data_IF_239948279251
#
_entry.id   IF_239948279251
#
_cell.length_a   1.000
_cell.length_b   1.000
_cell.length_c   1.000
_cell.angle_alpha   90.00
_cell.angle_beta   90.00
_cell.angle_gamma   90.00
#
_symmetry.space_group_name_H-M   'P 1'
#
loop_
_entity.id
_entity.type
_entity.pdbx_description
1 polymer ?
#
# COMPACT_ATOMS: atom_id res chain seq x y z
N UNK A 1 4.54 13.69 3.10
CA UNK A 1 3.41 12.56 3.56
C UNK A 1 2.66 12.77 4.53
N UNK A 2 1.21 13.33 4.10
CA UNK A 2 0.39 13.93 5.50
C UNK A 2 -0.91 12.90 5.68
N UNK A 3 -1.05 12.22 4.61
CA UNK A 3 -2.03 11.54 4.70
C UNK A 3 -2.09 9.82 4.11
N UNK A 4 -2.02 8.79 4.67
CA UNK A 4 -2.50 7.16 4.39
C UNK A 4 -3.95 6.90 3.65
N UNK A 5 -4.49 7.01 3.03
CA UNK A 5 -5.50 6.15 2.64
C UNK A 5 -5.11 4.48 2.56
N UNK A 6 -5.52 4.32 3.87
CA UNK A 6 -5.88 2.35 3.50
C UNK A 6 -7.16 1.38 2.91
N UNK A 7 -6.75 0.95 1.88
CA UNK A 7 -7.90 -0.03 2.03
C UNK A 7 -7.59 -1.82 1.98
N UNK A 8 -8.21 -2.26 2.98
CA UNK A 8 -7.74 -3.80 3.39
C UNK A 8 -8.85 -4.68 3.21
N UNK A 9 -8.33 -5.79 2.61
CA UNK A 9 -9.50 -6.38 2.16
C UNK A 9 -9.27 -7.38 3.45
N UNK A 10 -10.01 -8.86 3.64
CA UNK A 10 -10.58 -9.39 4.83
C UNK A 10 -8.86 -10.37 4.47
N UNK A 11 -8.36 -10.47 5.65
CA UNK A 11 -6.73 -11.39 5.62
C UNK A 11 -7.38 -13.14 5.95
N UNK A 12 -8.61 -13.26 6.53
CA UNK A 12 -9.10 -14.83 7.01
C UNK A 12 -10.52 -14.96 6.63
N UNK A 13 -10.44 -16.11 6.27
CA UNK A 13 -11.99 -16.54 5.64
C UNK A 13 -12.70 -16.92 6.90
N UNK A 14 -12.07 -16.46 8.40
CA UNK A 14 -12.12 -16.81 9.42
C UNK A 14 -12.83 -15.70 10.72
N UNK A 15 -14.01 -15.70 10.86
CA UNK A 15 -15.03 -14.65 12.03
C UNK A 15 -13.98 -14.57 12.95
N UNK A 16 -13.55 -15.70 13.38
CA UNK A 16 -12.62 -15.78 14.81
C UNK A 16 -11.17 -15.05 14.75
N UNK A 17 -10.56 -14.71 13.63
CA UNK A 17 -9.10 -13.86 13.86
C UNK A 17 -9.44 -12.74 12.43
N UNK A 18 -8.86 -11.94 13.34
CA UNK A 18 -8.78 -10.06 12.86
C UNK A 18 -7.57 -9.58 12.54
N UNK A 19 -6.82 -9.90 11.68
CA UNK A 19 -5.59 -9.33 11.40
C UNK A 19 -6.18 -8.17 10.98
N UNK A 20 -5.51 -6.56 11.25
CA UNK A 20 -5.45 -5.90 10.38
C UNK A 20 -3.99 -5.22 10.73
N UNK A 21 -3.67 -3.82 9.51
CA UNK A 21 -3.15 -2.82 9.90
C UNK A 21 -3.78 -1.95 10.74
N UNK A 22 -4.81 -1.37 10.66
CA UNK A 22 -5.40 -1.03 11.22
C UNK A 22 -4.87 -0.19 13.06
N UNK A 23 -4.78 -1.26 13.82
CA UNK A 23 -3.13 -0.97 14.63
C UNK A 23 -2.07 -0.21 14.61
N UNK A 24 -1.16 -0.77 13.49
CA UNK A 24 -0.39 0.37 12.89
C UNK A 24 -0.55 1.66 12.53
N UNK A 25 -1.35 1.41 11.83
CA UNK A 25 -1.91 3.41 11.37
C UNK A 25 -2.76 4.24 12.44
N UNK A 26 -2.41 3.18 13.63
CA UNK A 26 -3.17 4.09 15.47
C UNK A 26 -1.97 4.36 15.73
N UNK A 27 -1.19 3.40 15.52
CA UNK A 27 0.41 3.84 16.71
C UNK A 27 1.38 4.42 15.43
N UNK A 28 0.86 5.21 14.49
CA UNK A 28 1.75 5.96 13.78
C UNK A 28 0.99 7.30 13.65
N UNK A 29 -0.14 7.31 13.66
CA UNK A 29 -0.84 8.71 14.08
C UNK A 29 -0.71 9.15 15.38
N UNK A 30 -0.42 8.15 16.59
CA UNK A 30 -0.19 8.43 17.53
C UNK A 30 0.92 8.76 18.04
N UNK A 31 2.11 8.63 17.59
CA UNK A 31 3.39 9.36 17.67
C UNK A 31 3.79 10.35 16.61
N UNK A 32 2.98 10.77 15.25
CA UNK A 32 3.05 11.10 14.99
C UNK A 32 1.33 12.31 14.47
N UNK A 33 1.41 12.92 15.10
CA UNK A 33 -0.36 13.51 14.92
C UNK A 33 -0.59 14.33 13.87
N UNK A 34 0.38 14.61 13.10
CA UNK A 34 0.26 15.49 11.61
C UNK A 34 0.20 14.73 10.49
N UNK A 35 0.18 13.32 11.10
CA UNK A 35 0.39 11.82 10.01
C UNK A 35 -1.09 11.52 10.24
N UNK A 36 -2.11 11.96 9.17
CA UNK A 36 -3.64 11.20 9.10
C UNK A 36 -3.57 10.08 8.54
N UNK A 37 -4.76 9.36 8.88
CA UNK A 37 -4.73 8.23 8.31
C UNK A 37 -6.36 7.98 7.75
N UNK A 38 -7.07 7.74 6.69
CA UNK A 38 -8.33 7.11 6.54
C UNK A 38 -8.39 5.48 6.03
N UNK A 39 -8.79 4.92 7.23
CA UNK A 39 -8.98 3.51 6.92
C UNK A 39 -10.30 2.80 6.20
N UNK A 40 -10.36 1.92 5.64
CA UNK A 40 -11.08 1.41 4.93
C UNK A 40 -11.43 0.04 4.42
N UNK A 41 -12.52 -0.68 4.65
CA UNK A 41 -12.46 -2.13 4.07
C UNK A 41 -13.11 -2.37 2.85
N UNK A 42 -12.83 -3.07 2.39
CA UNK A 42 -13.38 -3.80 0.92
C UNK A 42 -12.67 -5.09 0.81
N UNK A 43 -14.15 -6.13 0.74
CA UNK A 43 -14.11 -7.29 0.02
C UNK A 43 -14.70 -7.77 -1.26
N UNK A 44 -15.22 -6.87 -1.99
CA UNK A 44 -15.30 -7.12 -3.37
C UNK A 44 -15.09 -5.96 -4.47
N UNK A 45 -15.19 -6.07 -5.67
CA UNK A 45 -14.55 -5.32 -6.58
C UNK A 45 -15.11 -3.62 -6.26
N UNK A 46 -16.74 -3.91 -6.55
CA UNK A 46 -17.53 -2.55 -6.42
C UNK A 46 -17.76 -2.14 -4.64
N UNK A 47 -16.79 -2.92 -3.51
CA UNK A 47 -17.02 -2.04 -2.28
C UNK A 47 -15.02 -1.25 -2.90
N UNK A 48 -14.28 -1.93 -3.24
CA UNK A 48 -13.10 -1.42 -3.85
C UNK A 48 -13.45 -0.02 -5.08
N UNK A 49 -14.38 0.01 -5.82
CA UNK A 49 -14.45 0.81 -6.37
C UNK A 49 -15.46 2.26 -5.11
N UNK A 50 -16.25 1.76 -4.42
CA UNK A 50 -16.64 2.61 -3.45
C UNK A 50 -15.46 3.22 -2.87
N UNK A 51 -14.67 2.40 -2.21
CA UNK A 51 -13.56 3.27 -1.59
C UNK A 51 -12.73 3.86 -2.34
N UNK A 52 -11.82 3.98 -3.54
CA UNK A 52 -11.26 4.48 -4.66
C UNK A 52 -12.01 5.77 -4.98
N UNK A 53 -13.69 6.38 -5.01
CA UNK A 53 -14.30 6.99 -5.22
C UNK A 53 -13.89 8.04 -4.10
N UNK A 54 -13.85 7.57 -2.44
CA UNK A 54 -13.55 7.82 -1.30
C UNK A 54 -12.17 8.77 -1.52
N UNK A 55 -10.86 7.68 -2.14
CA UNK A 55 -9.61 7.95 -2.03
C UNK A 55 -9.71 9.47 -3.16
N UNK A 56 -10.86 9.51 -4.28
CA UNK A 56 -10.37 10.61 -5.15
C UNK A 56 -10.92 12.31 -4.48
N UNK A 57 -11.86 12.01 -3.55
CA UNK A 57 -12.46 13.07 -3.32
C UNK A 57 -11.24 13.64 -2.10
N UNK A 58 -10.40 13.03 -1.29
CA UNK A 58 -9.62 13.61 -0.23
C UNK A 58 -8.07 13.81 -0.64
N UNK A 59 -7.75 12.75 -2.14
CA UNK A 59 -6.46 13.37 -2.48
C UNK A 59 -6.73 14.21 -3.65
N UNK A 60 -7.58 15.13 -4.04
CA UNK A 60 -7.95 16.49 -4.86
C UNK A 60 -7.28 17.70 -3.58
N UNK A 61 -7.57 17.75 -2.13
CA UNK A 61 -7.40 18.22 -1.48
C UNK A 61 -6.15 18.63 -0.67
N UNK A 62 -5.21 17.72 -0.85
CA UNK A 62 -3.15 17.50 -0.35
C UNK A 62 -2.32 17.69 -1.65
N UNK A 63 -1.95 19.15 -1.30
CA UNK A 63 -0.65 19.60 -1.50
C UNK A 63 0.19 18.64 -1.60
N UNK A 64 0.45 17.50 -0.93
CA UNK A 64 1.30 16.65 -0.55
C UNK A 64 1.01 15.51 -1.76
N UNK A 65 1.61 14.69 -1.49
CA UNK A 65 1.36 13.05 -1.91
C UNK A 65 0.63 12.34 -0.82
N UNK A 66 -0.33 10.90 -1.31
CA UNK A 66 -0.92 11.01 -0.06
C UNK A 66 -0.11 9.18 -0.19
N UNK A 67 -0.06 8.39 0.38
CA UNK A 67 0.21 7.19 0.19
C UNK A 67 -1.05 5.99 0.26
N UNK A 68 -1.45 5.66 -0.84
CA UNK A 68 -2.73 4.40 -1.18
C UNK A 68 -1.72 2.98 -0.50
N UNK A 69 -2.39 2.59 0.42
CA UNK A 69 -2.62 1.08 1.41
C UNK A 69 -3.22 0.29 0.45
N UNK A 70 -2.69 -0.66 0.31
CA UNK A 70 -3.89 -2.00 -0.43
C UNK A 70 -3.48 -3.20 0.30
N UNK A 71 -4.16 -3.92 1.37
CA UNK A 71 -3.81 -4.22 2.30
C UNK A 71 -4.45 -5.57 2.55
N UNK A 72 -3.96 -7.01 2.43
CA UNK A 72 -4.50 -8.49 2.39
C UNK A 72 -3.59 -9.25 1.26
N UNK A 73 -4.44 -10.34 1.56
CA UNK A 73 -4.17 -11.79 0.85
C UNK A 73 -3.46 -10.82 -0.95
N UNK A 74 -2.14 -11.55 -0.83
CA UNK A 74 -1.13 -11.43 -2.24
C UNK A 74 -1.00 -12.61 -3.22
N UNK A 75 -1.02 -12.49 -4.24
CA UNK A 75 0.02 -13.54 -4.98
C UNK A 75 0.27 -12.25 -6.13
N UNK A 76 1.97 -13.40 -7.08
CA UNK A 76 2.36 -12.81 -8.02
C UNK A 76 1.45 -12.15 -8.78
N UNK A 77 1.62 -10.40 -8.89
CA UNK A 77 0.87 -9.65 -9.92
C UNK A 77 -0.81 -9.89 -9.56
N UNK A 78 -1.06 -10.29 -8.51
CA UNK A 78 -2.79 -10.05 -8.47
C UNK A 78 -2.90 -9.75 -6.79
N UNK A 79 -3.62 -9.33 -6.18
CA UNK A 79 -4.36 -8.76 -4.91
C UNK A 79 -5.63 -9.08 -4.63
N UNK A 80 -6.15 -9.97 -3.64
CA UNK A 80 -7.18 -10.16 -3.45
C UNK A 80 -8.10 -9.76 -2.03
N UNK A 81 -9.29 -9.33 -2.39
CA UNK A 81 -10.67 -7.99 -2.25
C UNK A 81 -11.80 -9.75 -2.08
N UNK A 82 -11.65 -9.75 -0.69
CA UNK A 82 -12.17 -11.54 -0.27
C UNK A 82 -11.43 -12.58 -0.65
N UNK A 83 -13.11 -12.95 -1.51
CA UNK A 83 -12.76 -14.21 -2.31
C UNK A 83 -12.68 -13.90 -4.04
N UNK A 84 -12.63 -12.60 -4.63
CA UNK A 84 -12.55 -11.80 -5.87
C UNK A 84 -10.71 -11.91 -5.56
N UNK A 85 -9.93 -11.92 -6.79
CA UNK A 85 -8.74 -11.70 -7.04
C UNK A 85 -8.71 -10.74 -8.41
N UNK A 86 -8.13 -9.53 -7.98
CA UNK A 86 -7.38 -8.80 -9.43
C UNK A 86 -5.83 -8.30 -9.40
N UNK A 87 -5.89 -9.10 -11.03
CA UNK A 87 -4.60 -8.51 -11.52
C UNK A 87 -3.70 -7.00 -11.41
N UNK A 88 -3.17 -6.53 -11.15
CA UNK A 88 -2.53 -5.38 -11.26
C UNK A 88 -3.01 -4.50 -12.40
N UNK A 89 -3.25 -4.98 -13.58
CA UNK A 89 -4.15 -4.14 -14.49
C UNK A 89 -5.63 -4.38 -14.47
N UNK A 90 -6.07 -5.57 -14.02
CA UNK A 90 -7.38 -4.88 -14.20
C UNK A 90 -7.90 -3.83 -12.54
N UNK A 91 -6.94 -3.84 -11.51
CA UNK A 91 -7.06 -2.59 -10.71
C UNK A 91 -6.66 -1.25 -11.36
N UNK A 92 -5.79 -1.29 -12.16
CA UNK A 92 -5.53 0.28 -13.02
C UNK A 92 -7.05 0.20 -13.66
N UNK A 93 -8.06 -0.82 -14.21
CA UNK A 93 -8.88 -0.42 -15.01
C UNK A 93 -9.97 0.18 -14.51
N UNK A 94 -10.30 -0.89 -12.99
CA UNK A 94 -11.14 0.04 -12.05
C UNK A 94 -10.75 1.53 -10.97
N UNK A 95 -9.49 1.16 -11.56
CA UNK A 95 -8.93 2.91 -10.57
C UNK A 95 -9.39 4.23 -11.63
N UNK A 96 -9.33 3.68 -12.82
CA UNK A 96 -9.29 4.56 -14.15
C UNK A 96 -10.80 4.63 -14.10
N UNK A 97 -11.54 3.60 -14.05
CA UNK A 97 -13.70 3.79 -14.46
C UNK A 97 -13.46 5.17 -13.16
N UNK A 98 -13.50 4.96 -12.09
CA UNK A 98 -13.33 6.02 -10.91
C UNK A 98 -12.60 7.11 -11.60
N UNK A 99 -11.13 7.46 -11.78
CA UNK A 99 -11.15 8.52 -12.59
C UNK A 99 -9.69 8.45 -13.41
N UNK A 100 -9.77 9.04 -14.41
CA UNK A 100 -8.31 9.20 -15.21
C UNK A 100 -6.93 9.36 -14.44
N UNK A 101 -5.99 8.35 -14.48
CA UNK A 101 -5.29 8.57 -13.69
C UNK A 101 -5.04 8.82 -12.27
N UNK A 102 -6.14 7.64 -11.71
CA UNK A 102 -6.93 8.57 -10.09
C UNK A 102 -5.57 8.21 -9.11
N UNK A 103 -4.45 7.87 -9.56
CA UNK A 103 -2.75 7.44 -8.50
C UNK A 103 -1.86 8.87 -8.77
N UNK A 104 -2.23 9.82 -9.66
CA UNK A 104 -1.09 10.63 -10.15
C UNK A 104 -0.55 11.39 -9.18
N UNK A 105 0.60 11.01 -9.00
CA UNK A 105 1.49 11.89 -7.90
C UNK A 105 1.53 11.05 -6.24
N UNK A 106 0.65 10.17 -6.47
CA UNK A 106 0.36 9.14 -5.30
C UNK A 106 1.24 7.97 -5.33
N UNK A 107 1.99 7.67 -4.07
CA UNK A 107 2.57 6.30 -3.78
C UNK A 107 1.22 5.71 -3.54
N UNK A 108 1.43 4.24 -4.35
CA UNK A 108 0.87 2.84 -4.13
C UNK A 108 1.65 1.76 -3.83
N UNK A 109 1.23 0.99 -2.28
CA UNK A 109 1.44 0.46 -1.30
C UNK A 109 0.81 -0.72 -1.00
N UNK A 110 1.61 -2.32 -1.69
CA UNK A 110 0.61 -2.85 -1.48
C UNK A 110 1.38 -3.94 0.09
N UNK A 111 0.75 -3.75 0.59
CA UNK A 111 1.00 -4.50 2.04
C UNK A 111 0.27 -5.84 1.40
N UNK A 112 0.79 -6.79 0.73
CA UNK A 112 0.47 -8.11 0.63
C UNK A 112 1.67 -8.83 0.13
N UNK A 113 1.85 -10.10 0.27
CA UNK A 113 2.55 -10.74 -0.22
C UNK A 113 3.11 -11.13 -1.93
N UNK A 114 3.97 -11.56 -2.26
CA UNK A 114 4.23 -11.06 -3.30
C UNK A 114 3.61 -10.50 -4.77
N UNK A 115 3.07 -9.46 -4.44
CA UNK A 115 2.37 -8.59 -5.94
C UNK A 115 3.01 -8.40 -6.75
N UNK A 116 4.42 -8.12 -6.21
CA UNK A 116 5.21 -7.21 -6.74
C UNK A 116 6.07 -8.20 -7.74
N UNK A 117 6.22 -9.14 -7.11
CA UNK A 117 7.24 -10.46 -7.14
C UNK A 117 7.57 -10.74 -8.93
N UNK A 118 8.39 -10.71 -9.38
CA UNK A 118 8.59 -11.01 -10.91
C UNK A 118 7.70 -10.20 -11.97
N UNK A 119 7.14 -9.00 -11.58
CA UNK A 119 6.11 -8.30 -12.16
C UNK A 119 6.42 -7.25 -12.97
N UNK A 120 8.06 -6.55 -12.91
CA UNK A 120 8.58 -5.11 -13.66
C UNK A 120 8.03 -4.57 -14.53
N UNK A 121 7.32 -5.30 -15.51
CA UNK A 121 6.93 -5.35 -16.81
C UNK A 121 5.52 -4.45 -16.18
N UNK A 122 4.80 -5.33 -15.84
CA UNK A 122 3.11 -5.21 -15.28
C UNK A 122 3.42 -4.02 -14.12
N UNK A 123 3.65 -3.76 -13.43
CA UNK A 123 4.42 -2.60 -12.55
C UNK A 123 4.55 -1.40 -13.14
N UNK A 124 5.81 -1.69 -14.46
CA UNK A 124 5.25 -0.14 -15.28
C UNK A 124 4.47 0.10 -16.37
N UNK A 125 3.62 -1.07 -16.25
CA UNK A 125 2.37 -0.55 -17.07
C UNK A 125 1.29 0.22 -16.13
N UNK A 126 1.29 -0.34 -15.12
CA UNK A 126 0.29 0.15 -13.67
C UNK A 126 0.34 1.25 -13.30
N UNK A 127 1.64 1.54 -13.37
CA UNK A 127 1.96 2.96 -13.27
C UNK A 127 1.81 4.33 -14.66
N UNK A 128 1.97 3.45 -15.54
CA UNK A 128 1.22 3.96 -16.58
C UNK A 128 -0.02 4.67 -16.46
N UNK A 129 -0.28 3.71 -16.25
CA UNK A 129 -2.13 3.61 -16.57
C UNK A 129 -2.62 4.08 -15.52
N UNK A 130 -2.09 4.25 -14.58
CA UNK A 130 -2.95 5.45 -13.32
C UNK A 130 -1.89 6.29 -12.91
N UNK A 131 -0.99 6.74 -13.02
CA UNK A 131 -0.34 7.55 -12.99
C UNK A 131 0.35 7.70 -11.99
N UNK A 132 0.65 7.12 -11.29
CA UNK A 132 1.16 6.28 -9.52
C UNK A 132 2.58 6.95 -9.68
N UNK A 133 3.10 7.68 -8.31
CA UNK A 133 4.77 8.38 -8.38
C UNK A 133 5.45 7.27 -7.85
N UNK A 134 4.91 6.34 -7.28
CA UNK A 134 6.12 4.97 -7.17
C UNK A 134 4.44 3.80 -6.48
N UNK A 135 4.88 2.77 -6.71
CA UNK A 135 4.29 1.74 -6.54
C UNK A 135 5.81 0.82 -5.81
N UNK A 136 5.36 -0.45 -4.33
CA UNK A 136 6.03 -0.81 -3.90
C UNK A 136 5.09 -1.85 -3.25
N UNK A 137 5.94 -2.65 -2.64
CA UNK A 137 5.37 -3.83 -2.20
C UNK A 137 6.40 -5.02 -1.79
N UNK A 138 6.31 -6.36 -1.06
CA UNK A 138 6.65 -7.72 -1.33
C UNK A 138 6.86 -8.19 -2.40
N UNK A 139 8.20 -8.90 -2.67
CA UNK A 139 8.54 -9.50 -3.76
C UNK A 139 8.48 -11.05 -3.37
N UNK A 140 8.34 -11.41 -1.92
CA UNK A 140 7.94 -12.69 -1.78
C UNK A 140 7.16 -12.87 -0.30
N UNK A 141 6.37 -13.99 0.35
CA UNK A 141 5.38 -14.05 1.24
C UNK A 141 6.41 -13.74 2.62
N UNK A 142 5.43 -13.00 3.65
CA UNK A 142 6.25 -12.43 4.68
C UNK A 142 5.22 -12.94 5.44
N UNK A 143 5.64 -12.71 6.75
CA UNK A 143 5.16 -12.99 8.17
C UNK A 143 4.36 -11.59 8.41
N UNK A 144 3.24 -11.62 9.17
CA UNK A 144 1.79 -10.68 9.24
C UNK A 144 2.60 -9.75 10.14
N UNK A 145 3.64 -10.18 11.26
CA UNK A 145 4.16 -9.25 12.53
C UNK A 145 5.78 -8.28 11.78
N UNK A 146 6.52 -9.22 11.07
CA UNK A 146 7.52 -8.86 10.04
C UNK A 146 7.01 -7.65 9.08
N UNK A 147 5.81 -7.95 8.15
CA UNK A 147 5.75 -7.16 6.91
C UNK A 147 5.12 -5.74 7.98
N UNK A 148 4.46 -5.63 9.24
CA UNK A 148 4.21 -5.00 10.12
C UNK A 148 4.89 -3.61 10.82
N UNK A 149 6.40 -4.39 11.00
CA UNK A 149 7.53 -3.58 11.57
C UNK A 149 7.98 -3.01 10.74
N UNK A 150 8.34 -3.72 9.43
CA UNK A 150 8.94 -3.29 7.94
C UNK A 150 8.04 -1.75 7.46
N UNK A 151 6.53 -1.99 7.84
CA UNK A 151 5.88 -0.91 7.07
C UNK A 151 5.78 0.35 7.81
N UNK A 152 6.07 0.10 9.59
CA UNK A 152 5.95 1.05 10.07
C UNK A 152 7.32 1.71 10.15
N UNK A 153 8.38 1.01 9.86
CA UNK A 153 9.51 1.91 9.52
C UNK A 153 9.34 2.36 8.23
N UNK A 154 8.84 1.99 7.12
CA UNK A 154 8.87 2.84 5.71
C UNK A 154 7.87 4.21 5.90
N UNK A 155 6.90 4.02 6.53
CA UNK A 155 5.98 5.17 6.84
C UNK A 155 6.82 5.91 7.72
N UNK A 156 7.15 5.89 9.01
CA UNK A 156 8.33 7.03 9.36
C UNK A 156 9.33 7.40 8.57
N UNK A 157 9.61 6.95 7.37
CA UNK A 157 10.66 7.62 6.94
C UNK A 157 9.88 8.92 5.18
N UNK A 158 8.51 7.72 5.14
CA UNK A 158 7.87 8.21 4.44
C UNK A 158 7.40 9.92 5.12
N UNK A 159 7.24 9.87 6.33
CA UNK A 159 7.02 10.95 7.04
C UNK A 159 8.19 11.97 7.47
N UNK A 160 9.15 11.87 7.00
CA UNK A 160 10.40 12.53 7.40
C UNK A 160 10.61 12.78 5.71
N UNK A 161 10.64 12.48 4.74
CA UNK A 161 11.17 12.17 3.35
C UNK A 161 10.59 13.15 2.35
N UNK A 162 10.98 14.23 1.24
CA UNK A 162 10.38 14.94 0.75
C UNK A 162 9.48 14.04 -0.37
N UNK A 163 10.48 12.90 -0.80
CA UNK A 163 9.70 12.23 -1.86
C UNK A 163 9.39 10.68 -1.55
N UNK A 164 8.48 10.02 -1.91
CA UNK A 164 8.63 8.51 -1.55
C UNK A 164 9.54 7.99 -1.97
N UNK A 165 10.22 8.13 -3.06
CA UNK A 165 11.16 7.47 -3.62
C UNK A 165 12.65 7.64 -2.54
N UNK A 166 12.73 8.60 -2.03
CA UNK A 166 13.80 8.85 -0.68
C UNK A 166 13.75 8.14 0.34
N UNK A 167 12.35 7.85 0.72
CA UNK A 167 12.06 7.26 1.92
C UNK A 167 11.89 5.58 1.31
N UNK A 168 12.02 5.18 0.53
CA UNK A 168 12.32 3.61 0.04
C UNK A 168 13.65 3.41 0.08
N UNK A 169 14.59 4.19 -0.48
CA UNK A 169 16.18 4.24 -0.16
C UNK A 169 16.62 3.99 0.96
N UNK A 170 16.31 4.87 2.41
CA UNK A 170 16.27 4.73 3.43
C UNK A 170 16.17 3.57 4.15
N UNK A 171 14.75 2.80 3.64
CA UNK A 171 14.79 1.74 4.53
C UNK A 171 15.52 0.24 3.58
N UNK A 172 16.06 0.49 2.37
CA UNK A 172 17.04 -0.34 1.79
C UNK A 172 18.45 -0.03 2.52
N UNK A 173 18.48 0.73 2.85
CA UNK A 173 19.90 0.92 3.47
C UNK A 173 19.95 -0.11 5.33
N UNK A 174 18.73 0.61 6.05
CA UNK A 174 18.30 0.11 7.01
C UNK A 174 18.65 -2.00 7.11
N UNK A 175 17.50 -2.22 5.97
CA UNK A 175 17.67 -3.25 5.80
C UNK A 175 19.08 -4.14 5.12
N UNK A 176 19.40 -3.75 4.93
CA UNK A 176 20.99 -3.72 4.15
C UNK A 176 22.03 -3.88 5.15
N UNK A 177 21.59 -2.89 6.32
CA UNK A 177 23.14 -2.80 7.18
C UNK A 177 22.72 -3.82 8.38
N UNK A 178 21.17 -4.49 8.81
CA UNK A 178 20.91 -5.33 9.61
C UNK A 178 21.35 -6.41 9.01
N UNK A 179 21.36 -6.77 7.58
CA UNK A 179 21.93 -8.28 7.15
C UNK A 179 23.29 -8.33 6.90
N UNK A 180 24.26 -7.19 6.85
CA UNK A 180 25.77 -7.11 7.15
C UNK A 180 25.96 -7.22 8.29
N UNK A 181 25.33 -7.31 9.56
CA UNK A 181 25.74 -7.71 11.18
C UNK A 181 25.38 -9.34 11.52
N UNK A 182 24.82 -10.09 11.03
CA UNK A 182 24.71 -11.72 10.58
C UNK A 182 25.49 -12.09 10.31
N UNK A 183 26.38 -11.91 9.11
CA UNK A 183 27.96 -12.78 8.33
C UNK A 183 28.57 -12.53 9.33
N UNK A 184 28.54 -11.82 10.57
CA UNK A 184 30.13 -11.87 11.59
C UNK A 184 29.39 -13.06 12.62
#
# INVERSE_FOLDING_TARGET
MKLIFSIESDWEGSAKKQSSILPMLQCINGVYPSVKYIFRTANTKDELRYCLRKFKQVSRTNNDYCALFFAGHGSTGKIFFGEESLTLLELAEVANEVGEKLFNGHLVHFDSCSVVKDSEQIVKEFIKLTGAKLVSGFCNDVDFIESFALEMIFIDYLNHSKTPYEAYKEVIKIILNLVSERDL
#
